data_IF_855602096486
#
_entry.id   IF_855602096486
#
_cell.length_a   1.000
_cell.length_b   1.000
_cell.length_c   1.000
_cell.angle_alpha   90.00
_cell.angle_beta   90.00
_cell.angle_gamma   90.00
#
_symmetry.space_group_name_H-M   'P 1'
#
loop_
_entity.id
_entity.type
_entity.pdbx_description
1 polymer ?
#
# COMPACT_ATOMS: atom_id res chain seq x y z
N UNK A 1 -22.12 -16.51 11.05
CA UNK A 1 -20.69 -16.67 10.78
C UNK A 1 -20.68 -16.59 9.23
N UNK A 2 -21.78 -17.54 8.65
CA UNK A 2 -21.55 -17.52 7.04
C UNK A 2 -21.82 -15.81 6.18
N UNK A 3 -23.28 -15.53 7.13
CA UNK A 3 -23.67 -14.10 6.28
C UNK A 3 -22.48 -13.06 6.57
N UNK A 4 -21.72 -12.92 7.79
CA UNK A 4 -20.62 -11.81 7.67
C UNK A 4 -19.08 -12.48 6.66
N UNK A 5 -18.97 -13.71 6.79
CA UNK A 5 -17.51 -14.09 5.64
C UNK A 5 -18.03 -14.21 4.49
N UNK A 6 -19.60 -13.98 3.72
CA UNK A 6 -20.27 -13.46 2.67
C UNK A 6 -19.80 -12.31 2.04
N UNK A 7 -20.17 -11.60 3.16
CA UNK A 7 -20.38 -10.07 3.07
C UNK A 7 -18.98 -9.12 3.13
N UNK A 8 -18.25 -10.03 3.91
CA UNK A 8 -16.76 -9.68 3.94
C UNK A 8 -16.09 -10.19 2.94
N UNK A 9 -16.43 -11.17 1.86
CA UNK A 9 -15.52 -11.73 0.53
C UNK A 9 -16.72 -10.68 -0.28
N UNK A 10 -17.84 -10.42 -0.55
CA UNK A 10 -18.13 -9.40 -1.12
C UNK A 10 -18.15 -8.06 -1.18
N UNK A 11 -18.74 -7.62 -0.03
CA UNK A 11 -18.52 -6.23 0.52
C UNK A 11 -17.54 -5.41 0.87
N UNK A 12 -16.73 -5.79 1.65
CA UNK A 12 -15.36 -5.31 1.72
C UNK A 12 -14.56 -5.87 0.65
N UNK A 13 -14.70 -5.46 -0.74
CA UNK A 13 -13.45 -5.99 -1.55
C UNK A 13 -11.91 -5.90 -0.93
N UNK A 14 -11.46 -6.65 -0.85
CA UNK A 14 -9.70 -6.75 -0.11
C UNK A 14 -9.08 -5.42 -0.59
N UNK A 15 -9.42 -4.83 -1.19
CA UNK A 15 -9.33 -3.09 -1.81
C UNK A 15 -9.31 -2.18 -0.64
N UNK A 16 -9.80 -2.09 0.30
CA UNK A 16 -10.71 -1.48 1.52
C UNK A 16 -9.44 -1.49 2.56
N UNK A 17 -8.54 -2.45 2.60
CA UNK A 17 -7.88 -2.47 3.54
C UNK A 17 -6.83 -2.27 3.17
N UNK A 18 -6.38 -2.33 1.95
CA UNK A 18 -5.39 -1.27 1.48
C UNK A 18 -4.91 -0.09 1.58
N UNK A 19 -6.19 0.40 1.61
CA UNK A 19 -5.82 2.02 2.28
C UNK A 19 -5.48 2.04 4.16
N UNK A 20 -5.12 1.02 4.73
CA UNK A 20 -4.52 0.71 6.34
C UNK A 20 -3.19 0.36 5.53
N UNK A 21 -2.55 -0.41 4.56
CA UNK A 21 -1.27 -0.25 4.42
C UNK A 21 -0.47 0.87 4.03
N UNK A 22 -1.11 1.91 3.23
CA UNK A 22 -0.86 2.90 2.61
C UNK A 22 -0.98 4.00 3.67
N UNK A 23 -1.50 4.10 4.88
CA UNK A 23 -1.55 5.06 5.95
C UNK A 23 -0.78 4.48 6.53
N UNK A 24 -0.58 3.29 7.06
CA UNK A 24 0.75 2.87 7.71
C UNK A 24 2.03 2.76 7.55
N UNK A 25 2.27 2.87 6.01
CA UNK A 25 3.50 3.30 5.66
C UNK A 25 3.76 4.55 5.50
N UNK A 26 2.51 5.22 5.41
CA UNK A 26 2.93 7.02 5.61
C UNK A 26 2.78 7.05 7.14
N UNK A 27 2.48 6.69 7.82
CA UNK A 27 2.60 6.62 9.45
C UNK A 27 3.99 6.11 10.18
N UNK A 28 4.54 5.31 9.74
CA UNK A 28 5.62 4.86 9.31
C UNK A 28 7.20 5.69 9.15
N UNK A 29 6.83 6.52 7.87
CA UNK A 29 7.65 7.82 7.60
C UNK A 29 7.72 8.36 8.71
N UNK A 30 6.10 9.02 9.28
CA UNK A 30 6.14 9.96 9.70
C UNK A 30 6.69 9.83 11.28
N UNK A 31 6.54 8.63 11.88
CA UNK A 31 6.77 8.75 13.58
C UNK A 31 8.88 7.83 13.66
N UNK A 32 8.84 7.25 12.52
CA UNK A 32 9.79 6.24 12.69
C UNK A 32 11.35 7.31 12.59
N UNK A 33 11.34 8.39 12.03
CA UNK A 33 12.37 9.30 12.20
C UNK A 33 12.37 10.61 12.36
N UNK A 34 13.37 10.92 13.11
CA UNK A 34 13.41 12.35 13.69
C UNK A 34 13.98 13.25 12.93
N UNK A 35 12.85 14.51 12.76
CA UNK A 35 12.83 15.40 12.00
C UNK A 35 13.26 16.96 12.99
N UNK A 36 14.06 16.90 12.75
CA UNK A 36 15.11 18.30 13.23
C UNK A 36 14.29 19.40 12.57
N UNK A 37 14.29 19.68 11.17
CA UNK A 37 13.94 21.04 10.34
C UNK A 37 12.80 21.11 9.35
N UNK A 38 11.87 19.60 9.61
CA UNK A 38 10.68 19.52 8.65
C UNK A 38 9.79 19.32 9.67
N UNK A 39 8.04 20.41 9.01
CA UNK A 39 7.34 19.45 9.71
C UNK A 39 6.44 19.38 9.20
N UNK A 40 5.91 17.78 8.60
CA UNK A 40 5.58 16.92 7.72
C UNK A 40 4.25 17.53 7.41
N UNK A 41 3.41 17.19 6.24
CA UNK A 41 2.15 17.77 6.55
C UNK A 41 1.29 17.00 7.51
N UNK A 42 0.38 18.15 8.24
CA UNK A 42 -0.40 17.69 8.81
C UNK A 42 -1.57 16.41 8.88
N UNK A 43 -1.05 15.37 9.36
CA UNK A 43 -1.27 13.95 9.58
C UNK A 43 -2.79 13.80 8.91
N UNK A 44 -4.12 14.92 9.37
CA UNK A 44 -5.06 14.55 9.33
C UNK A 44 -5.42 15.08 7.54
N UNK A 45 -4.21 15.57 6.57
CA UNK A 45 -4.34 16.31 5.52
C UNK A 45 -3.98 14.91 4.49
N UNK A 46 -2.71 14.47 5.15
CA UNK A 46 -2.30 12.95 4.51
C UNK A 46 -3.40 12.11 4.75
N UNK A 47 -4.02 11.77 5.62
CA UNK A 47 -4.55 10.52 5.56
C UNK A 47 -5.94 11.12 4.78
N UNK A 48 -6.79 12.03 4.62
CA UNK A 48 -7.68 12.71 3.61
C UNK A 48 -7.70 12.63 2.58
N UNK A 49 -5.57 12.69 1.84
CA UNK A 49 -5.79 13.12 0.21
C UNK A 49 -5.22 10.96 0.25
N UNK A 50 -4.33 10.72 0.87
CA UNK A 50 -4.09 9.17 0.38
C UNK A 50 -5.14 8.12 0.83
N UNK A 51 -6.38 8.52 1.45
CA UNK A 51 -7.56 7.59 1.45
C UNK A 51 -8.25 7.91 0.14
N UNK A 52 -8.50 9.07 -0.16
CA UNK A 52 -9.49 9.54 -1.47
C UNK A 52 -8.54 8.82 -2.25
N UNK A 53 -7.54 9.26 -3.10
CA UNK A 53 -6.93 8.33 -3.83
C UNK A 53 -6.73 6.93 -4.08
N UNK A 54 -6.63 6.07 -2.92
CA UNK A 54 -6.34 4.76 -2.67
C UNK A 54 -7.49 4.40 -3.31
N UNK A 55 -9.02 4.78 -3.15
CA UNK A 55 -10.41 4.56 -3.49
C UNK A 55 -10.35 4.70 -4.50
N UNK A 56 -10.00 5.91 -5.33
CA UNK A 56 -10.07 6.18 -6.63
C UNK A 56 -9.36 5.39 -7.21
N UNK A 57 -8.45 5.08 -7.11
CA UNK A 57 -7.25 3.76 -7.81
C UNK A 57 -7.96 2.47 -7.78
N UNK A 58 -8.60 2.23 -6.63
CA UNK A 58 -9.01 0.65 -6.83
C UNK A 58 -9.90 0.92 -7.51
N UNK A 59 -11.31 2.19 -7.67
CA UNK A 59 -12.35 2.18 -8.36
C UNK A 59 -12.01 1.72 -9.84
N UNK A 60 -11.10 2.84 -10.43
CA UNK A 60 -10.07 2.31 -11.70
C UNK A 60 -9.81 1.11 -11.80
N UNK A 61 -9.00 0.59 -11.04
CA UNK A 61 -8.96 -0.91 -11.68
C UNK A 61 -10.02 -1.85 -12.09
N UNK A 62 -10.77 -1.84 -10.55
CA UNK A 62 -11.98 -2.76 -10.96
C UNK A 62 -12.79 -2.44 -12.15
N UNK A 63 -13.02 -1.10 -13.00
CA UNK A 63 -13.30 -0.93 -14.09
C UNK A 63 -12.54 -1.42 -15.22
N UNK A 64 -11.07 -1.40 -14.90
CA UNK A 64 -10.20 -1.84 -16.23
C UNK A 64 -10.47 -3.52 -16.89
N UNK A 65 -10.51 -4.51 -15.40
CA UNK A 65 -10.23 -5.97 -15.40
C UNK A 65 -11.58 -6.25 -15.72
N UNK A 66 -12.81 -5.65 -15.76
CA UNK A 66 -13.97 -5.80 -15.96
C UNK A 66 -14.42 -5.65 -18.10
N UNK A 67 -13.32 -4.18 -18.72
CA UNK A 67 -13.09 -4.07 -19.85
C UNK A 67 -12.21 -4.85 -20.49
N UNK A 68 -11.16 -5.67 -20.01
CA UNK A 68 -10.66 -7.07 -20.58
C UNK A 68 -11.30 -7.96 -20.41
N UNK A 69 -12.55 -8.17 -20.10
CA UNK A 69 -13.40 -9.89 -19.90
C UNK A 69 -14.36 -10.28 -20.57
N UNK A 70 -15.08 -9.09 -20.98
CA UNK A 70 -15.93 -8.93 -22.35
C UNK A 70 -17.04 -7.63 -22.02
N UNK A 71 -17.49 -7.59 -23.71
CA UNK A 71 -18.33 -6.80 -23.70
C UNK A 71 -19.62 -6.44 -22.86
N UNK A 72 -19.94 -5.28 -22.48
CA UNK A 72 -20.33 -4.02 -21.40
C UNK A 72 -22.11 -4.31 -20.99
N UNK A 73 -22.17 -4.91 -19.96
CA UNK A 73 -23.83 -4.53 -19.64
C UNK A 73 -23.88 -3.82 -18.20
N UNK A 74 -25.27 -3.17 -18.18
CA UNK A 74 -25.96 -2.31 -16.98
C UNK A 74 -24.63 -2.12 -15.72
N UNK A 75 -24.15 -3.22 -15.51
CA UNK A 75 -22.88 -3.11 -14.32
C UNK A 75 -21.96 -1.90 -14.78
N UNK A 76 -21.61 -2.07 -15.31
CA UNK A 76 -20.66 -1.01 -15.76
C UNK A 76 -20.89 0.41 -15.70
N UNK A 77 -21.74 0.86 -16.05
CA UNK A 77 -22.59 2.02 -16.07
C UNK A 77 -22.71 2.41 -14.43
N UNK A 78 -23.22 1.59 -13.72
CA UNK A 78 -22.87 1.74 -11.88
C UNK A 78 -21.30 2.17 -11.51
N UNK A 79 -20.60 1.16 -12.12
CA UNK A 79 -19.62 1.89 -11.43
C UNK A 79 -18.59 2.72 -12.24
N UNK A 80 -18.98 3.31 -13.32
CA UNK A 80 -18.33 4.86 -14.26
C UNK A 80 -18.88 5.44 -13.40
N UNK A 81 -20.40 5.67 -12.62
CA UNK A 81 -20.38 7.00 -11.58
C UNK A 81 -19.94 6.62 -10.55
N UNK A 82 -19.80 5.63 -10.00
CA UNK A 82 -18.98 5.83 -8.65
C UNK A 82 -17.37 6.08 -8.74
N UNK A 83 -16.83 5.96 -10.23
CA UNK A 83 -15.40 6.23 -10.72
C UNK A 83 -15.28 8.03 -10.91
N UNK A 84 -16.36 8.31 -11.38
CA UNK A 84 -16.27 9.96 -11.16
C UNK A 84 -16.46 10.45 -10.22
N UNK A 85 -17.46 9.82 -9.62
CA UNK A 85 -17.85 10.32 -7.74
C UNK A 85 -16.20 10.11 -6.57
N UNK A 86 -15.07 9.40 -7.31
CA UNK A 86 -14.33 9.06 -6.22
C UNK A 86 -13.20 9.99 -6.95
N UNK A 87 -13.27 10.21 -8.09
CA UNK A 87 -12.63 11.35 -9.03
C UNK A 87 -12.63 12.57 -8.37
N UNK A 88 -13.80 13.20 -8.23
CA UNK A 88 -14.37 14.53 -7.75
C UNK A 88 -13.74 14.69 -6.47
N UNK A 89 -14.06 13.34 -5.56
CA UNK A 89 -13.60 13.28 -3.97
C UNK A 89 -12.13 13.82 -3.70
N UNK A 90 -11.48 13.27 -4.59
CA UNK A 90 -9.80 12.78 -4.62
C UNK A 90 -9.60 14.60 -4.98
N UNK A 91 -10.47 15.05 -5.90
CA UNK A 91 -9.95 16.40 -6.32
C UNK A 91 -10.36 17.88 -5.49
N UNK A 92 -11.59 17.62 -4.97
CA UNK A 92 -11.96 18.42 -3.85
C UNK A 92 -10.97 18.05 -2.58
N UNK A 93 -10.49 16.88 -1.84
CA UNK A 93 -9.76 16.48 -0.73
C UNK A 93 -8.37 17.50 -0.87
N UNK A 94 -7.59 16.92 -2.53
CA UNK A 94 -6.57 17.53 -2.73
C UNK A 94 -6.67 19.00 -2.93
N UNK A 95 -8.27 19.84 -3.69
CA UNK A 95 -7.65 21.40 -3.47
C UNK A 95 -7.50 22.17 -2.34
N UNK A 96 -8.78 20.98 -1.31
CA UNK A 96 -8.83 21.87 -0.30
C UNK A 96 -7.36 21.80 0.62
N UNK A 97 -6.85 20.58 0.96
CA UNK A 97 -5.49 20.56 1.34
C UNK A 97 -4.33 21.39 1.08
N UNK A 98 -4.37 21.92 -0.50
CA UNK A 98 -3.45 22.60 -0.93
C UNK A 98 -4.17 24.47 -0.68
N UNK A 99 -4.96 24.54 -0.42
CA UNK A 99 -5.46 25.67 0.89
C UNK A 99 -5.26 26.32 2.22
N UNK A 100 -4.94 25.20 2.13
CA UNK A 100 -4.90 24.86 3.80
C UNK A 100 -3.12 25.29 4.27
N UNK A 101 -2.54 24.23 3.31
CA UNK A 101 -1.35 24.29 3.34
C UNK A 101 -0.41 25.53 3.20
N UNK A 102 0.80 25.69 3.77
CA UNK A 102 1.97 26.93 3.68
C UNK A 102 2.54 26.38 2.27
N UNK A 103 2.83 27.21 1.57
CA UNK A 103 3.43 26.80 0.21
C UNK A 103 4.52 26.13 0.26
N UNK A 104 5.42 26.01 1.21
CA UNK A 104 6.72 24.85 1.33
C UNK A 104 5.91 23.67 1.38
N UNK A 105 4.98 22.93 1.97
CA UNK A 105 4.54 22.22 2.16
C UNK A 105 3.48 21.41 1.03
N UNK A 106 2.62 22.34 0.35
CA UNK A 106 2.19 22.39 -1.39
C UNK A 106 2.83 21.91 -1.90
N UNK A 107 4.20 22.13 -2.67
CA UNK A 107 5.42 21.41 -3.06
C UNK A 107 5.10 20.08 -2.48
N UNK A 108 5.11 19.32 -1.33
CA UNK A 108 5.24 18.00 -1.30
C UNK A 108 4.48 17.20 -1.86
N UNK A 109 2.80 18.25 -1.08
CA UNK A 109 1.77 17.47 -1.36
C UNK A 109 1.72 17.48 -3.80
N UNK A 110 2.04 18.22 -3.94
CA UNK A 110 2.31 18.18 -5.39
C UNK A 110 2.94 17.55 -5.97
N UNK A 111 4.04 16.79 -5.00
CA UNK A 111 5.13 15.74 -5.50
C UNK A 111 4.12 14.56 -5.34
N UNK A 112 3.28 14.18 -4.50
CA UNK A 112 2.87 13.30 -3.77
C UNK A 112 1.29 12.95 -5.03
N UNK A 113 0.75 14.49 -5.66
CA UNK A 113 -0.27 14.29 -6.30
C UNK A 113 0.13 13.78 -7.66
N UNK A 114 1.51 13.89 -8.21
CA UNK A 114 2.28 13.88 -9.76
C UNK A 114 2.41 11.92 -9.56
N UNK A 115 3.26 11.65 -8.42
CA UNK A 115 3.09 9.93 -8.50
C UNK A 115 2.08 9.23 -8.52
N UNK A 116 1.35 9.85 -7.60
CA UNK A 116 -0.39 9.49 -7.81
C UNK A 116 -0.71 9.32 -9.41
N UNK A 117 -0.79 10.49 -10.18
CA UNK A 117 -0.87 10.59 -11.46
C UNK A 117 -0.65 9.79 -12.18
N UNK A 118 0.90 9.22 -12.21
CA UNK A 118 2.00 8.74 -12.78
C UNK A 118 1.46 7.24 -12.83
N UNK A 119 0.13 7.01 -11.87
CA UNK A 119 -0.39 5.66 -11.82
C UNK A 119 -1.87 5.76 -13.05
N UNK A 120 -2.47 6.83 -13.24
CA UNK A 120 -3.63 7.28 -13.70
C UNK A 120 -2.90 6.94 -15.63
N UNK A 121 -2.03 7.70 -15.47
CA UNK A 121 -1.33 8.30 -17.25
C UNK A 121 -0.88 7.06 -17.83
N UNK A 122 -0.26 6.13 -17.34
CA UNK A 122 0.59 5.18 -18.24
C UNK A 122 -0.20 4.11 -18.09
N UNK A 123 -1.35 3.59 -16.88
CA UNK A 123 -1.96 2.67 -16.43
C UNK A 123 -2.67 1.34 -17.55
N UNK A 124 -3.01 2.66 -18.42
CA UNK A 124 -3.70 1.37 -19.73
C UNK A 124 -2.49 1.24 -20.91
N UNK A 125 -1.05 1.59 -20.43
CA UNK A 125 0.18 0.98 -21.89
C UNK A 125 1.08 0.27 -21.00
N UNK A 126 1.21 0.84 -19.89
CA UNK A 126 2.59 0.22 -18.93
C UNK A 126 1.99 -1.37 -18.21
N UNK A 127 0.98 -0.84 -17.38
CA UNK A 127 0.65 -2.06 -16.64
C UNK A 127 0.20 -3.30 -17.08
N UNK A 128 -0.30 -3.62 -18.36
CA UNK A 128 -0.36 -4.89 -19.34
C UNK A 128 1.16 -5.73 -19.75
N UNK A 129 2.22 -4.35 -19.76
CA UNK A 129 3.23 -4.96 -19.67
C UNK A 129 3.94 -5.52 -18.51
N UNK A 130 4.14 -4.22 -17.87
CA UNK A 130 4.60 -4.89 -16.67
C UNK A 130 3.90 -6.23 -15.51
N UNK A 131 2.68 -6.22 -15.74
CA UNK A 131 2.29 -7.51 -14.95
C UNK A 131 2.49 -8.88 -15.64
N UNK A 132 3.14 -8.51 -16.80
CA UNK A 132 3.78 -10.01 -17.51
C UNK A 132 5.44 -10.16 -17.20
N UNK A 133 5.86 -9.00 -17.04
CA UNK A 133 7.64 -9.15 -16.60
C UNK A 133 7.48 -9.22 -15.44
N UNK A 134 7.52 -8.87 -14.16
CA UNK A 134 7.29 -8.82 -13.02
C UNK A 134 7.03 -9.75 -12.24
N UNK A 135 7.83 -10.64 -11.54
CA UNK A 135 6.73 -11.31 -10.57
C UNK A 135 5.65 -11.16 -9.37
N UNK A 136 6.02 -9.77 -8.58
CA UNK A 136 5.04 -9.54 -7.99
C UNK A 136 4.33 -8.57 -8.82
N UNK A 137 3.03 -8.94 -8.75
CA UNK A 137 1.82 -7.65 -8.84
C UNK A 137 2.19 -6.64 -8.01
N UNK A 138 1.36 -6.01 -8.80
CA UNK A 138 0.95 -4.64 -7.82
C UNK A 138 1.99 -3.76 -7.24
N UNK A 139 3.29 -4.65 -7.94
CA UNK A 139 4.76 -3.74 -7.41
C UNK A 139 4.87 -2.26 -7.75
N UNK A 140 4.19 -2.08 -9.15
CA UNK A 140 4.31 -0.87 -9.56
C UNK A 140 2.82 -0.07 -8.90
N UNK A 141 2.11 -0.23 -9.14
CA UNK A 141 0.67 0.64 -7.60
C UNK A 141 1.06 0.31 -6.23
N UNK A 142 2.08 -0.40 -5.65
CA UNK A 142 2.47 -0.03 -4.23
C UNK A 142 3.66 0.72 -3.71
N UNK A 143 4.73 0.53 -4.91
CA UNK A 143 5.61 1.83 -5.05
C UNK A 143 5.10 3.09 -5.03
N UNK A 144 4.00 3.18 -5.87
CA UNK A 144 3.60 4.67 -6.18
C UNK A 144 2.59 5.01 -4.66
N UNK A 145 1.80 4.69 -4.24
CA UNK A 145 1.17 4.71 -3.59
C UNK A 145 2.29 4.97 -2.05
N UNK A 146 2.86 3.72 -1.63
CA UNK A 146 3.96 4.31 -1.10
C UNK A 146 4.82 5.31 -1.12
N UNK A 147 5.52 5.54 -2.09
CA UNK A 147 6.10 6.76 -2.28
C UNK A 147 5.12 7.84 -2.07
N UNK A 148 4.33 8.07 -2.28
CA UNK A 148 3.54 9.06 -2.08
C UNK A 148 3.13 9.03 -0.41
N UNK A 149 2.99 7.95 0.09
CA UNK A 149 2.40 8.21 0.94
C UNK A 149 3.73 8.10 2.08
N UNK A 150 5.02 7.60 1.74
CA UNK A 150 6.24 8.42 2.47
C UNK A 150 6.41 9.75 2.21
N UNK A 151 6.30 9.84 1.11
CA UNK A 151 6.55 11.59 0.90
C UNK A 151 5.46 12.68 1.54
N UNK A 152 3.98 12.35 1.58
CA UNK A 152 3.29 13.07 2.82
C UNK A 152 3.16 13.18 3.84
N UNK A 153 3.55 11.61 4.10
CA UNK A 153 3.75 11.34 6.35
C UNK A 153 5.10 11.62 6.83
N UNK A 154 6.05 11.44 5.44
CA UNK A 154 7.82 11.52 6.37
C UNK A 154 8.14 12.95 6.24
N UNK A 155 9.59 13.39 6.06
CA UNK A 155 10.63 14.12 5.51
C UNK A 155 11.07 13.62 4.73
N UNK A 156 11.23 14.24 3.24
CA UNK A 156 11.83 14.30 2.29
C UNK A 156 13.56 14.15 2.24
N UNK A 157 13.86 14.85 3.39
CA UNK A 157 15.33 14.84 3.19
C UNK A 157 15.94 13.48 3.90
N UNK A 158 14.70 12.53 4.32
CA UNK A 158 15.43 11.11 4.97
C UNK A 158 14.61 10.48 4.29
N UNK A 159 14.02 10.96 3.22
CA UNK A 159 13.02 9.29 1.93
C UNK A 159 14.20 8.31 1.53
N UNK A 160 15.62 8.99 1.44
CA UNK A 160 16.43 7.70 0.94
C UNK A 160 16.87 6.15 1.63
N UNK A 161 16.34 6.78 3.47
CA UNK A 161 16.70 6.28 4.53
C UNK A 161 15.15 5.52 4.84
N UNK A 162 14.06 6.08 4.69
CA UNK A 162 13.18 5.59 5.07
C UNK A 162 12.70 4.47 4.08
N UNK A 163 12.78 4.44 2.73
CA UNK A 163 12.29 3.82 1.67
C UNK A 163 12.78 2.62 1.65
N UNK A 164 14.56 2.01 1.81
CA UNK A 164 14.85 0.65 2.21
C UNK A 164 13.75 0.12 3.02
N UNK A 165 14.20 0.99 4.46
CA UNK A 165 13.69 -0.09 5.34
C UNK A 165 11.59 -0.14 5.51
N UNK A 166 11.03 0.72 5.30
CA UNK A 166 9.71 0.74 5.29
C UNK A 166 9.54 -0.18 3.31
N UNK A 167 10.30 -0.40 2.74
CA UNK A 167 9.45 -1.11 1.64
C UNK A 167 10.45 -2.16 1.96
N UNK A 168 11.00 -3.18 2.68
CA UNK A 168 10.37 -4.51 3.14
C UNK A 168 9.37 -5.00 3.82
N UNK A 169 8.52 -3.97 4.38
CA UNK A 169 7.04 -4.57 4.89
C UNK A 169 6.25 -4.47 3.88
N UNK A 170 6.59 -3.53 3.17
CA UNK A 170 6.02 -3.09 1.46
C UNK A 170 5.95 -4.51 0.61
N UNK A 171 7.24 -4.62 0.16
CA UNK A 171 7.48 -6.36 -0.31
C UNK A 171 6.66 -7.38 0.56
N UNK A 172 6.97 -7.40 1.95
CA UNK A 172 5.86 -8.46 2.63
C UNK A 172 4.71 -8.24 1.84
N UNK A 173 3.88 -7.35 2.58
CA UNK A 173 2.55 -6.95 1.76
C UNK A 173 2.59 -7.67 0.79
N UNK A 174 2.78 -7.29 -0.15
CA UNK A 174 2.51 -7.13 -1.76
C UNK A 174 2.53 -9.10 -2.05
N UNK A 175 3.58 -9.83 -0.98
CA UNK A 175 4.08 -10.89 -1.47
C UNK A 175 2.77 -11.46 -1.18
N UNK A 176 2.43 -11.57 0.01
CA UNK A 176 1.04 -12.39 0.83
C UNK A 176 -0.18 -11.70 0.15
N UNK A 177 -0.01 -10.65 -0.44
CA UNK A 177 -1.20 -10.53 -1.43
C UNK A 177 -1.24 -11.52 -3.16
N UNK A 178 0.03 -11.51 -3.30
CA UNK A 178 0.14 -12.94 -4.87
C UNK A 178 0.06 -14.25 -4.11
N UNK A 179 0.78 -14.58 -2.88
CA UNK A 179 0.20 -15.87 -2.35
C UNK A 179 -1.21 -16.20 -2.20
N UNK A 180 -1.85 -15.30 -1.94
CA UNK A 180 -3.56 -14.88 -1.77
C UNK A 180 -4.13 -15.48 -3.32
N UNK A 181 -3.82 -14.81 -4.04
CA UNK A 181 -4.28 -14.61 -5.52
C UNK A 181 -3.74 -15.68 -6.31
N UNK A 182 -3.08 -16.68 -5.93
CA UNK A 182 -2.29 -17.39 -6.84
C UNK A 182 -3.16 -18.44 -7.62
N UNK A 183 -4.41 -18.97 -7.11
CA UNK A 183 -5.72 -19.64 -7.85
C UNK A 183 -6.07 -19.25 -9.22
N UNK A 184 -6.42 -17.78 -8.70
CA UNK A 184 -6.93 -17.19 -9.46
C UNK A 184 -6.07 -16.48 -10.58
N UNK A 185 -4.69 -16.28 -10.52
CA UNK A 185 -3.85 -15.84 -11.56
C UNK A 185 -3.37 -17.16 -12.60
N UNK A 186 -3.49 -18.30 -11.53
CA UNK A 186 -2.94 -19.76 -12.51
C UNK A 186 -4.41 -19.77 -13.39
N UNK A 187 -5.37 -19.02 -13.34
CA UNK A 187 -6.94 -19.55 -13.93
C UNK A 187 -6.62 -18.46 -15.26
N UNK A 188 -5.60 -17.59 -15.40
CA UNK A 188 -5.87 -16.29 -16.37
C UNK A 188 -4.67 -16.79 -17.35
N UNK A 189 -4.97 -16.88 -18.91
CA UNK A 189 -3.65 -17.11 -19.73
C UNK A 189 -2.64 -15.79 -19.88
N UNK A 190 -2.84 -14.67 -19.17
CA UNK A 190 -1.72 -13.45 -19.33
C UNK A 190 -1.39 -12.83 -17.97
N UNK A 191 -1.38 -14.15 -16.86
CA UNK A 191 -1.48 -13.89 -15.30
C UNK A 191 0.23 -14.36 -14.69
N UNK A 192 1.12 -14.10 -14.52
CA UNK A 192 1.94 -14.82 -13.63
C UNK A 192 1.45 -15.00 -12.46
N UNK A 193 1.58 -16.28 -12.01
CA UNK A 193 1.12 -16.99 -11.05
C UNK A 193 2.30 -16.77 -9.71
N UNK A 194 1.63 -16.62 -8.15
CA UNK A 194 2.75 -17.20 -7.38
C UNK A 194 3.03 -18.35 -7.45
N UNK A 195 4.60 -18.98 -7.94
CA UNK A 195 5.07 -20.37 -8.07
C UNK A 195 4.65 -21.20 -7.09
N UNK A 196 4.62 -20.72 -5.78
CA UNK A 196 5.41 -21.45 -4.41
C UNK A 196 4.25 -21.57 -3.80
N UNK A 197 4.12 -22.71 -2.78
CA UNK A 197 3.23 -23.05 -2.00
C UNK A 197 3.55 -22.13 -0.24
N UNK A 198 2.91 -22.26 0.49
CA UNK A 198 2.88 -21.57 1.86
C UNK A 198 3.78 -21.63 2.58
N UNK A 199 5.06 -22.42 2.52
CA UNK A 199 6.28 -22.67 2.99
C UNK A 199 7.20 -21.55 2.53
N UNK A 200 7.69 -21.69 1.53
CA UNK A 200 7.75 -20.76 0.59
C UNK A 200 7.59 -19.20 1.15
N UNK A 201 6.56 -19.09 0.97
CA UNK A 201 5.70 -17.75 1.30
C UNK A 201 6.71 -17.55 2.70
N UNK A 202 6.64 -17.89 3.61
CA UNK A 202 7.33 -18.06 5.20
C UNK A 202 8.17 -17.52 4.94
N UNK A 203 9.18 -18.15 3.78
CA UNK A 203 10.57 -18.34 4.04
C UNK A 203 10.74 -17.03 3.69
N UNK A 204 10.14 -16.59 2.57
CA UNK A 204 10.27 -15.13 2.18
C UNK A 204 10.22 -13.97 3.20
N UNK A 205 9.11 -14.17 3.91
CA UNK A 205 8.82 -13.21 4.97
C UNK A 205 9.88 -13.35 5.95
N UNK A 206 10.66 -14.03 6.33
CA UNK A 206 11.32 -14.27 7.30
C UNK A 206 12.64 -13.82 6.19
N UNK A 207 12.75 -13.79 5.34
CA UNK A 207 14.33 -13.56 4.65
C UNK A 207 14.11 -12.01 4.79
N UNK A 208 12.97 -11.37 4.33
CA UNK A 208 12.51 -10.06 4.04
C UNK A 208 12.70 -9.36 5.49
N UNK A 209 12.42 -10.05 6.81
CA UNK A 209 12.71 -9.46 8.01
C UNK A 209 14.17 -9.74 8.15
N UNK A 210 15.11 -10.01 7.90
CA UNK A 210 16.42 -10.52 7.98
C UNK A 210 16.78 -9.09 7.56
N UNK A 211 16.47 -9.12 6.02
CA UNK A 211 16.90 -7.74 5.29
C UNK A 211 16.64 -6.53 5.96
N UNK A 212 15.37 -6.32 6.25
CA UNK A 212 14.94 -4.91 7.00
C UNK A 212 16.42 -4.87 8.74
N UNK A 213 16.45 -5.98 9.17
CA UNK A 213 17.09 -5.92 10.02
C UNK A 213 18.81 -5.53 9.70
N UNK A 214 19.11 -5.71 8.80
CA UNK A 214 20.61 -5.63 8.69
C UNK A 214 20.03 -4.01 7.89
N UNK A 215 19.17 -3.77 7.19
CA UNK A 215 18.89 -2.18 7.05
C UNK A 215 18.90 -0.99 7.96
N UNK A 216 18.35 -1.83 9.15
CA UNK A 216 18.15 -0.83 10.76
C UNK A 216 19.02 -0.51 11.43
N UNK A 217 20.55 -1.37 11.03
CA UNK A 217 21.69 -1.56 11.80
C UNK A 217 22.70 -0.53 10.59
N UNK A 218 22.38 -0.50 10.00
CA UNK A 218 22.81 0.60 8.45
C UNK A 218 22.91 1.54 8.63
N UNK A 219 21.51 2.24 8.96
CA UNK A 219 20.74 3.53 9.42
C UNK A 219 20.77 4.09 10.35
N UNK A 220 21.63 3.24 11.22
CA UNK A 220 21.19 3.65 13.06
C UNK A 220 21.59 4.87 13.30
N UNK A 221 22.41 5.84 12.56
CA UNK A 221 22.49 7.38 13.20
C UNK A 221 21.39 8.09 12.69
N UNK A 222 20.46 8.18 12.03
CA UNK A 222 18.97 8.20 11.37
C UNK A 222 17.95 8.49 11.94
N UNK A 223 18.23 6.97 12.28
CA UNK A 223 16.81 6.90 12.53
C UNK A 223 16.30 6.79 14.27
N UNK A 224 15.13 6.60 14.38
CA UNK A 224 14.41 6.86 15.87
C UNK A 224 15.12 5.42 16.48
N UNK A 225 15.44 5.19 17.54
CA UNK A 225 16.14 4.57 18.30
C UNK A 225 16.11 3.08 17.85
N UNK A 226 17.35 2.61 17.37
CA UNK A 226 17.28 1.47 16.65
C UNK A 226 16.12 0.33 17.05
N UNK A 227 16.17 0.34 18.73
CA UNK A 227 14.94 -0.40 19.52
C UNK A 227 13.69 -1.12 18.68
N UNK A 228 13.01 0.70 18.71
CA UNK A 228 12.00 1.36 18.27
C UNK A 228 11.81 0.06 16.61
N UNK A 229 12.38 0.73 15.97
CA UNK A 229 12.31 0.06 15.18
C UNK A 229 12.56 -1.47 14.49
N UNK A 230 13.51 -2.00 15.43
CA UNK A 230 13.61 -3.72 15.78
C UNK A 230 11.91 -3.78 16.18
N UNK A 231 11.48 -3.30 16.90
CA UNK A 231 10.24 -4.08 17.75
C UNK A 231 9.23 -3.54 16.33
N UNK A 232 9.14 -2.74 15.69
CA UNK A 232 8.47 -2.37 14.86
C UNK A 232 8.08 -3.29 13.49
N UNK A 233 9.72 -3.78 13.15
CA UNK A 233 9.41 -4.69 11.85
C UNK A 233 9.39 -5.89 12.65
N UNK A 234 9.89 -6.36 13.60
CA UNK A 234 9.54 -7.40 14.04
C UNK A 234 7.85 -7.72 14.09
N UNK A 235 7.25 -7.32 14.59
CA UNK A 235 5.86 -6.85 15.25
C UNK A 235 4.97 -6.49 13.76
N UNK A 236 5.34 -5.54 12.46
CA UNK A 236 5.01 -5.54 11.24
C UNK A 236 5.24 -7.19 10.53
N UNK A 237 6.12 -7.82 10.54
CA UNK A 237 6.78 -9.38 10.14
C UNK A 237 6.02 -10.46 10.28
N UNK A 238 5.79 -10.11 11.80
CA UNK A 238 5.07 -11.37 12.13
C UNK A 238 3.55 -11.45 12.23
N UNK A 239 2.65 -10.29 12.04
CA UNK A 239 1.52 -10.20 11.08
C UNK A 239 1.67 -11.16 10.05
N UNK A 240 2.67 -10.52 8.73
CA UNK A 240 2.97 -10.93 7.79
C UNK A 240 3.01 -12.39 7.96
N UNK A 241 4.03 -13.00 8.50
CA UNK A 241 3.83 -14.41 9.24
C UNK A 241 2.87 -15.11 9.67
N UNK A 242 2.04 -14.52 10.27
CA UNK A 242 0.72 -15.18 10.43
C UNK A 242 -0.37 -15.26 9.10
N UNK A 243 0.24 -14.14 8.96
CA UNK A 243 -0.71 -14.11 7.49
C UNK A 243 -0.89 -15.47 6.20
N UNK A 244 0.70 -15.98 6.67
CA UNK A 244 0.73 -17.26 5.72
C UNK A 244 -0.11 -18.59 6.14
N UNK A 245 -0.73 -18.37 7.29
CA UNK A 245 -0.96 -19.44 8.24
C UNK A 245 -2.97 -19.65 7.57
N UNK A 246 -2.88 -18.28 7.21
CA UNK A 246 -4.62 -17.94 6.71
C UNK A 246 -5.55 -18.18 5.40
N UNK A 247 -4.01 -19.41 4.85
CA UNK A 247 -4.41 -19.86 3.40
C UNK A 247 -6.04 -20.03 3.33
N UNK A 248 -6.71 -20.79 4.25
CA UNK A 248 -8.42 -21.10 4.15
C UNK A 248 -9.03 -19.77 4.18
N UNK A 249 -8.87 -18.77 4.78
CA UNK A 249 -9.48 -17.48 4.79
C UNK A 249 -9.15 -16.36 4.27
N UNK A 250 -9.02 -15.96 3.02
CA UNK A 250 -8.46 -14.74 2.21
C UNK A 250 -8.53 -13.85 2.79
N UNK A 251 -9.62 -13.20 3.42
CA UNK A 251 -9.75 -11.89 4.29
C UNK A 251 -8.61 -11.73 5.46
N UNK A 252 -8.85 -12.82 6.12
CA UNK A 252 -7.70 -12.80 7.27
C UNK A 252 -6.66 -12.17 7.18
N UNK A 253 -5.82 -13.33 5.36
CA UNK A 253 -4.70 -13.04 5.12
C UNK A 253 -4.26 -11.69 5.08
N UNK A 254 -5.05 -11.18 4.28
CA UNK A 254 -5.44 -9.80 3.43
C UNK A 254 -5.30 -8.54 4.96
N UNK A 255 -6.47 -8.73 5.78
CA UNK A 255 -6.18 -7.85 6.76
C UNK A 255 -4.85 -8.03 7.99
N UNK A 256 -4.53 -9.05 7.68
CA UNK A 256 -2.89 -9.10 8.87
C UNK A 256 -1.79 -8.27 7.87
N UNK A 257 -2.09 -8.68 6.28
CA UNK A 257 -1.07 -8.17 5.68
C UNK A 257 -0.81 -6.96 5.37
N UNK A 258 -2.10 -5.90 5.39
CA UNK A 258 -2.28 -4.56 5.25
C UNK A 258 -2.15 -3.97 6.29
N UNK A 259 -2.52 -4.96 7.83
CA UNK A 259 -2.18 -3.89 9.12
C UNK A 259 -1.01 -4.22 9.39
N UNK A 260 -0.19 -4.88 8.86
CA UNK A 260 1.38 -5.16 9.10
C UNK A 260 2.03 -3.71 9.18
N UNK A 261 1.93 -2.73 8.28
CA UNK A 261 2.71 -1.12 8.51
C UNK A 261 1.82 -0.27 9.62
N UNK A 262 0.67 -0.92 10.03
CA UNK A 262 0.28 0.04 10.96
C UNK A 262 0.36 -0.20 12.23
N UNK A 263 0.93 -1.76 12.39
CA UNK A 263 1.20 -2.26 13.74
C UNK A 263 2.48 -2.17 13.46
N UNK A 264 3.52 -1.76 12.58
CA UNK A 264 4.55 -1.17 12.69
C UNK A 264 4.67 0.07 12.92
N UNK A 265 3.84 1.02 12.62
CA UNK A 265 3.87 2.49 12.71
C UNK A 265 2.84 2.97 14.15
N UNK A 266 2.49 2.22 14.85
CA UNK A 266 1.54 2.17 16.36
C UNK A 266 2.78 1.93 17.29
N UNK A 267 4.06 0.94 17.23
CA UNK A 267 5.46 0.94 17.78
C UNK A 267 6.35 2.01 17.88
N UNK A 268 6.18 2.58 16.60
CA UNK A 268 7.15 3.78 16.27
C UNK A 268 7.00 5.24 16.67
N UNK A 269 5.33 5.32 16.83
CA UNK A 269 4.70 6.02 17.65
C UNK A 269 4.77 6.29 19.39
N UNK A 270 5.50 5.21 19.59
CA UNK A 270 5.43 4.70 21.36
C UNK A 270 6.56 5.68 21.64
N UNK A 271 6.61 6.60 22.76
CA UNK A 271 7.69 7.43 23.13
C UNK A 271 9.00 6.73 23.79
#
# INVERSE_FOLDING_TARGET
>A
MQTIDTFLKTTIPFRWSSVMAVLGTGAMARYGFISESSQPIPWPHSVFVLSSFTLLIYQLDSILGLLESRPVSALIKGRHRWLIFSCFIALICSTYCCFLLPSERTGYLSIGLILISLYIFPALKIRPALDRFLPIRWTYLSIILASAAITMGGDPAHLPHMLPIIGVLLCGNLLICDFRDQDQDQAHPNRTAFPWGAEHARIMVGSLLLIAVALIFLNSDRALSQWHWLAAICCGSALLWLATYQEKSPWRMTFLADFSPVAAAIILSLP
#
